data_IF_568596634293
#
_entry.id   IF_568596634293
#
_cell.length_a   1.000
_cell.length_b   1.000
_cell.length_c   1.000
_cell.angle_alpha   90.00
_cell.angle_beta   90.00
_cell.angle_gamma   90.00
#
_symmetry.space_group_name_H-M   'P 1'
#
loop_
_entity.id
_entity.type
_entity.pdbx_description
1 polymer ?
#
# COMPACT_ATOMS: atom_id res chain seq x y z
N UNK A 1 27.26 -2.02 -4.74
CA UNK A 1 27.77 -0.94 -6.03
C UNK A 1 26.03 0.25 -5.39
N UNK A 2 26.34 1.17 -6.12
CA UNK A 2 25.63 2.35 -5.90
C UNK A 2 24.11 2.23 -6.73
N UNK A 3 23.95 0.77 -7.66
CA UNK A 3 22.84 1.19 -8.56
C UNK A 3 21.76 -0.18 -7.81
N UNK A 4 22.26 -0.88 -6.77
CA UNK A 4 21.03 -1.76 -6.20
C UNK A 4 20.22 -0.88 -5.38
N UNK A 5 18.81 -0.87 -5.53
CA UNK A 5 17.58 -0.33 -5.30
C UNK A 5 18.39 -0.80 -4.10
N UNK A 6 17.12 0.39 -2.62
CA UNK A 6 17.45 0.06 -1.44
C UNK A 6 16.20 -1.68 -1.13
N UNK A 7 16.96 -2.05 0.09
CA UNK A 7 15.88 -3.08 0.44
C UNK A 7 14.45 -2.78 0.70
N UNK A 8 14.05 -1.62 1.10
CA UNK A 8 12.89 -1.09 1.50
C UNK A 8 12.28 -0.95 0.07
N UNK A 9 12.71 -0.49 -0.59
CA UNK A 9 11.99 -0.18 -2.01
C UNK A 9 11.79 -1.93 -2.66
N UNK A 10 12.62 -2.37 -2.49
CA UNK A 10 12.08 -3.78 -3.03
C UNK A 10 10.98 -4.66 -2.45
N UNK A 11 11.12 -4.52 -1.70
CA UNK A 11 9.97 -4.94 -0.15
C UNK A 11 8.92 -4.29 -1.04
N UNK A 12 8.45 -3.07 -0.81
CA UNK A 12 7.34 -2.37 -1.14
C UNK A 12 6.93 -2.66 -2.60
N UNK A 13 8.05 -2.78 -3.69
CA UNK A 13 7.53 -3.14 -4.55
C UNK A 13 6.66 -4.72 -4.98
N UNK A 14 7.30 -5.36 -3.91
CA UNK A 14 6.94 -7.11 -4.07
C UNK A 14 5.56 -6.76 -3.49
N UNK A 15 5.09 -6.40 -2.61
CA UNK A 15 3.99 -5.59 -1.50
C UNK A 15 2.98 -5.20 -2.32
N UNK A 16 3.34 -4.27 -3.38
CA UNK A 16 2.40 -4.17 -3.96
C UNK A 16 1.94 -4.66 -5.34
N UNK A 17 3.12 -5.54 -6.06
CA UNK A 17 3.18 -6.30 -7.28
C UNK A 17 1.92 -7.67 -6.74
N UNK A 18 2.05 -8.18 -5.33
CA UNK A 18 1.03 -9.09 -4.76
C UNK A 18 0.01 -8.94 -4.81
N UNK A 19 -0.58 -7.39 -4.23
CA UNK A 19 -1.66 -6.84 -3.82
C UNK A 19 -2.59 -7.06 -5.22
N UNK A 20 -1.97 -6.66 -6.15
CA UNK A 20 -1.97 -6.49 -7.50
C UNK A 20 -2.71 -8.06 -8.33
N UNK A 21 -1.58 -8.71 -8.19
CA UNK A 21 -2.28 -9.84 -8.58
C UNK A 21 -2.93 -10.66 -7.29
N UNK A 22 -3.33 -9.91 -6.09
CA UNK A 22 -4.27 -10.92 -5.55
C UNK A 22 -3.52 -12.47 -4.53
N UNK A 23 -2.25 -11.94 -4.51
CA UNK A 23 -1.36 -13.25 -3.32
C UNK A 23 -1.51 -12.59 -2.38
N UNK A 24 -2.52 -13.18 -1.90
CA UNK A 24 -2.21 -12.68 0.06
C UNK A 24 -1.04 -13.23 0.43
N UNK A 25 -1.10 -14.38 0.44
CA UNK A 25 0.23 -15.27 0.80
C UNK A 25 1.44 -14.11 0.86
N UNK A 26 1.39 -13.87 -0.42
CA UNK A 26 2.88 -13.00 -0.76
C UNK A 26 3.03 -11.45 -0.22
N UNK A 27 1.70 -11.36 0.24
CA UNK A 27 1.94 -9.84 0.17
C UNK A 27 1.84 -9.87 2.32
N UNK A 28 1.27 -11.14 2.67
CA UNK A 28 1.05 -11.13 4.07
C UNK A 28 2.66 -11.70 4.70
N UNK A 29 3.27 -12.31 3.93
CA UNK A 29 4.55 -12.87 4.51
C UNK A 29 5.55 -11.28 4.36
N UNK A 30 5.20 -10.23 3.44
CA UNK A 30 6.24 -9.32 3.58
C UNK A 30 6.02 -8.15 4.95
N UNK A 31 4.49 -8.77 5.85
CA UNK A 31 4.37 -7.89 6.98
C UNK A 31 4.81 -8.37 8.25
N UNK A 32 4.68 -7.69 9.35
CA UNK A 32 4.87 -8.31 10.78
C UNK A 32 3.67 -8.84 10.83
N UNK A 33 3.58 -9.68 12.14
CA UNK A 33 2.14 -10.24 12.53
C UNK A 33 1.60 -9.16 13.03
N UNK A 34 2.11 -8.18 13.81
CA UNK A 34 0.94 -6.60 14.13
C UNK A 34 1.09 -5.80 13.36
N UNK A 35 0.76 -6.11 11.78
CA UNK A 35 1.00 -5.12 10.84
C UNK A 35 0.13 -3.93 11.25
N UNK A 36 -0.40 -2.99 11.44
CA UNK A 36 -1.40 -2.00 10.97
C UNK A 36 -1.57 -1.63 9.93
N UNK A 37 -2.85 -1.42 9.04
CA UNK A 37 -3.30 -1.76 7.71
C UNK A 37 -4.66 -0.29 7.65
N UNK A 38 -4.66 -0.04 7.58
CA UNK A 38 -5.70 1.35 6.86
C UNK A 38 -6.71 0.92 6.12
N UNK A 39 -8.07 1.13 6.63
CA UNK A 39 -9.17 0.72 5.82
C UNK A 39 -9.59 1.67 4.81
N UNK A 40 -8.98 1.91 3.84
CA UNK A 40 -8.97 2.62 2.94
C UNK A 40 -10.22 3.57 2.43
N UNK A 41 -11.59 3.07 2.53
CA UNK A 41 -13.00 3.46 2.55
C UNK A 41 -14.05 3.68 3.43
N UNK A 42 -13.03 2.74 4.69
CA UNK A 42 -14.14 2.25 5.61
C UNK A 42 -13.75 3.06 7.13
N UNK A 43 -12.39 3.73 6.76
CA UNK A 43 -11.88 4.58 8.06
C UNK A 43 -11.64 3.32 9.03
N UNK A 44 -10.50 4.15 10.01
CA UNK A 44 -10.11 3.10 11.03
C UNK A 44 -9.12 1.96 10.35
N UNK A 45 -8.34 1.31 11.09
CA UNK A 45 -7.43 0.17 10.91
C UNK A 45 -7.62 -1.34 11.28
N UNK A 46 -7.21 -1.97 10.83
CA UNK A 46 -6.86 -3.90 11.13
C UNK A 46 -5.72 -3.83 11.45
N UNK A 47 -5.30 -4.82 12.43
CA UNK A 47 -4.44 -5.24 12.83
C UNK A 47 -3.98 -6.34 13.00
N UNK A 48 -2.88 -7.01 12.54
CA UNK A 48 -2.39 -8.10 12.28
C UNK A 48 -2.69 -8.73 11.00
N UNK A 49 -1.81 -9.53 10.20
CA UNK A 49 -2.59 -10.37 8.82
C UNK A 49 -3.68 -11.20 9.26
N UNK A 50 -4.05 -11.51 9.88
CA UNK A 50 -5.26 -11.88 9.77
C UNK A 50 -6.34 -11.32 9.48
N UNK A 51 -6.54 -9.68 9.99
CA UNK A 51 -7.10 -8.83 9.91
C UNK A 51 -6.89 -8.70 8.41
N UNK A 52 -5.61 -8.32 8.06
CA UNK A 52 -5.26 -7.27 6.64
C UNK A 52 -6.07 -8.40 5.64
N UNK A 53 -5.57 -10.27 6.13
CA UNK A 53 -6.70 -11.04 5.09
C UNK A 53 -7.84 -10.44 4.63
N UNK A 54 -8.87 -10.61 5.74
CA UNK A 54 -9.89 -10.56 6.19
C UNK A 54 -10.72 -9.29 4.60
N UNK A 55 -9.84 -8.15 5.98
CA UNK A 55 -10.63 -6.97 4.97
C UNK A 55 -9.94 -6.99 3.14
N UNK A 56 -9.19 -7.52 3.19
CA UNK A 56 -8.76 -7.30 1.14
C UNK A 56 -9.15 -8.46 0.75
N UNK A 57 -9.67 -9.61 1.37
CA UNK A 57 -10.74 -10.57 0.87
C UNK A 57 -12.14 -9.85 0.29
N UNK A 58 -12.76 -9.44 1.54
CA UNK A 58 -13.97 -8.55 1.65
C UNK A 58 -13.59 -7.64 0.20
N UNK A 59 -13.17 -6.68 0.20
CA UNK A 59 -12.25 -5.71 -0.42
C UNK A 59 -12.53 -6.21 -1.80
N UNK A 60 -11.74 -7.55 -2.20
CA UNK A 60 -11.57 -7.71 -3.74
C UNK A 60 -13.34 -8.56 -3.90
N UNK A 61 -14.13 -8.42 -3.22
CA UNK A 61 -15.67 -9.18 -3.60
C UNK A 61 -16.46 -7.88 -3.62
N UNK A 62 -15.73 -6.71 -3.54
CA UNK A 62 -16.97 -5.75 -3.79
C UNK A 62 -16.13 -4.59 -4.75
N UNK A 63 -14.86 -4.16 -4.97
CA UNK A 63 -14.34 -3.59 -6.23
C UNK A 63 -12.98 -4.54 -6.60
N UNK A 64 -12.71 -4.17 -7.98
CA UNK A 64 -11.37 -4.58 -8.44
C UNK A 64 -10.12 -3.28 -8.41
N UNK A 65 -9.57 -3.11 -7.33
CA UNK A 65 -8.42 -1.63 -7.06
C UNK A 65 -7.34 -2.39 -7.43
N UNK A 66 -6.48 -1.47 -8.27
CA UNK A 66 -4.95 -1.64 -8.40
C UNK A 66 -4.38 -0.58 -8.67
N UNK A 67 -2.89 -0.56 -8.14
CA UNK A 67 -2.20 0.12 -7.30
C UNK A 67 -0.94 -0.08 -7.82
N UNK A 68 -0.61 1.74 -8.47
CA UNK A 68 0.17 1.58 -9.03
C UNK A 68 1.74 2.51 -8.66
N UNK A 69 2.68 1.73 -7.64
CA UNK A 69 3.86 2.76 -7.36
C UNK A 69 4.85 3.78 -8.74
N UNK A 70 4.19 5.02 -8.18
CA UNK A 70 5.07 5.55 -9.00
C UNK A 70 6.23 6.45 -8.44
N UNK A 71 6.53 6.70 -7.07
CA UNK A 71 7.85 7.36 -6.58
C UNK A 71 8.11 6.39 -5.32
N UNK A 72 9.16 6.14 -5.22
CA UNK A 72 9.41 6.13 -3.87
C UNK A 72 10.81 7.19 -2.86
N UNK A 73 10.01 7.62 -1.89
CA UNK A 73 11.05 7.89 -1.51
C UNK A 73 11.30 7.70 0.30
N UNK A 74 12.48 7.65 0.17
CA UNK A 74 13.54 7.26 1.75
C UNK A 74 12.88 7.97 2.65
N UNK A 75 12.98 7.77 4.22
CA UNK A 75 12.82 9.28 4.78
C UNK A 75 13.38 8.31 6.19
N UNK A 76 13.31 9.00 7.36
CA UNK A 76 14.41 8.66 8.35
C UNK A 76 13.23 7.48 9.46
N UNK A 77 14.23 6.78 10.27
CA UNK A 77 13.45 6.14 10.82
C UNK A 77 12.41 4.85 10.42
N UNK A 78 12.98 4.47 9.24
CA UNK A 78 12.45 3.19 8.25
C UNK A 78 11.46 3.22 7.83
N UNK A 79 11.02 4.75 7.63
CA UNK A 79 9.47 4.64 6.98
C UNK A 79 10.03 5.26 5.41
N UNK A 80 9.33 4.88 4.33
CA UNK A 80 8.94 5.24 3.30
C UNK A 80 7.68 5.70 2.76
N UNK A 81 7.54 7.05 2.21
CA UNK A 81 6.93 7.48 1.23
C UNK A 81 6.96 7.18 -0.18
N UNK A 82 5.12 6.84 -0.35
CA UNK A 82 5.30 5.71 -1.77
C UNK A 82 4.07 6.90 -2.89
N UNK A 83 4.41 7.28 -3.96
CA UNK A 83 3.42 7.85 -4.41
C UNK A 83 2.85 6.96 -5.30
N UNK A 84 1.35 7.18 -5.29
CA UNK A 84 1.01 5.89 -6.01
C UNK A 84 -0.43 5.98 -6.91
N UNK A 85 -0.71 5.58 -7.94
CA UNK A 85 -1.73 5.94 -8.90
C UNK A 85 -2.51 4.81 -8.37
N UNK A 86 -3.51 5.23 -8.25
CA UNK A 86 -4.63 4.02 -7.72
C UNK A 86 -6.27 4.16 -9.13
N UNK A 87 -6.02 2.95 -9.41
CA UNK A 87 -7.32 2.90 -10.10
C UNK A 87 -7.91 2.28 -9.38
N UNK A 88 -9.40 2.14 -9.61
CA UNK A 88 -10.51 1.48 -8.37
C UNK A 88 -11.62 1.21 -9.53
N UNK A 89 -11.82 0.08 -9.66
CA UNK A 89 -13.09 -0.27 -10.73
C UNK A 89 -14.49 -1.36 -10.09
N UNK A 90 -15.40 -0.69 -10.40
CA UNK A 90 -16.55 -1.47 -10.21
C UNK A 90 -15.99 -3.15 -10.73
N UNK A 91 -16.54 -4.78 -9.85
CA UNK A 91 -16.51 -5.99 -10.47
C UNK A 91 -16.65 -6.03 -11.91
N UNK A 92 -17.66 -4.91 -12.56
CA UNK A 92 -18.22 -4.90 -13.78
C UNK A 92 -16.98 -4.59 -14.97
N UNK A 93 -15.78 -3.78 -14.29
CA UNK A 93 -15.24 -3.12 -15.03
C UNK A 93 -14.67 -1.39 -14.76
N UNK A 94 -16.29 -0.83 -14.41
CA UNK A 94 -16.71 0.58 -14.44
C UNK A 94 -15.31 1.26 -13.78
N UNK A 95 -15.14 2.26 -14.14
CA UNK A 95 -14.12 3.25 -13.19
C UNK A 95 -14.77 3.71 -12.26
N UNK A 96 -14.37 3.48 -10.67
CA UNK A 96 -15.00 4.10 -10.18
C UNK A 96 -14.23 5.05 -9.26
N UNK A 97 -12.82 4.91 -9.52
CA UNK A 97 -11.46 6.22 -8.60
C UNK A 97 -10.74 6.12 -9.17
N UNK A 98 -10.04 7.13 -9.35
CA UNK A 98 -8.77 7.28 -10.56
C UNK A 98 -7.78 8.23 -9.92
N UNK A 99 -7.01 8.12 -9.03
CA UNK A 99 -6.54 9.12 -8.06
C UNK A 99 -4.94 8.83 -7.74
N UNK A 100 -4.44 10.33 -7.55
CA UNK A 100 -3.32 9.75 -6.98
C UNK A 100 -3.27 9.84 -5.48
N UNK A 101 -2.64 8.67 -4.94
CA UNK A 101 -2.57 9.27 -2.98
C UNK A 101 -1.29 9.01 -3.00
N UNK A 102 -0.88 8.91 -1.86
CA UNK A 102 0.31 8.60 -1.20
C UNK A 102 0.47 7.77 0.21
N UNK A 103 1.31 6.88 -0.01
CA UNK A 103 1.13 5.89 1.15
C UNK A 103 2.73 5.83 2.20
N UNK A 104 2.64 6.23 3.56
CA UNK A 104 3.50 6.07 4.21
C UNK A 104 3.77 4.69 4.78
N UNK A 105 4.78 3.94 4.52
CA UNK A 105 5.33 2.81 5.76
C UNK A 105 5.85 2.97 5.98
N UNK A 106 5.95 2.28 7.69
CA UNK A 106 6.86 2.12 8.42
C UNK A 106 7.77 0.56 8.40
N UNK A 107 8.57 0.65 8.22
CA UNK A 107 9.55 -0.88 8.07
C UNK A 107 10.27 -1.08 9.06
N UNK A 108 10.23 -2.70 9.57
CA UNK A 108 11.12 -3.07 10.67
C UNK A 108 11.56 -3.67 10.67
N UNK A 109 12.85 -4.29 11.02
CA UNK A 109 13.84 -5.78 10.13
C UNK A 109 13.38 -6.47 9.45
N UNK A 110 13.13 -5.64 7.99
CA UNK A 110 12.83 -5.54 6.53
C UNK A 110 11.18 -6.28 6.77
N UNK A 111 10.44 -5.76 7.95
CA UNK A 111 9.15 -6.25 7.45
C UNK A 111 8.15 -4.99 7.42
N UNK A 112 7.08 -5.20 6.73
CA UNK A 112 6.21 -3.62 6.97
C UNK A 112 5.63 -3.93 7.95
N UNK A 113 5.63 -3.00 9.11
CA UNK A 113 5.12 -2.63 10.07
C UNK A 113 3.50 -2.17 10.21
N UNK A 114 3.59 -1.13 9.59
CA UNK A 114 2.22 -0.12 9.41
C UNK A 114 2.30 0.67 7.83
N UNK A 115 1.15 1.00 7.93
CA UNK A 115 0.97 1.73 6.64
C UNK A 115 -0.09 2.71 6.82
N UNK A 116 -0.05 4.17 6.53
CA UNK A 116 -1.07 5.36 6.46
C UNK A 116 -1.33 5.71 5.19
N UNK A 117 -2.25 5.97 4.75
CA UNK A 117 -2.95 6.71 3.65
C UNK A 117 -2.82 8.43 4.08
N UNK A 118 -1.84 9.33 2.94
CA UNK A 118 -1.82 10.66 3.39
C UNK A 118 -2.66 11.43 2.52
N UNK A 119 -2.74 12.35 2.69
CA UNK A 119 -3.24 13.14 1.42
C UNK A 119 -2.15 14.16 0.86
N UNK A 120 -2.31 14.19 -0.52
CA UNK A 120 -1.75 14.50 -1.28
C UNK A 120 -1.18 16.12 -0.74
N UNK A 121 -0.19 16.55 -0.42
CA UNK A 121 -0.14 17.94 -0.40
C UNK A 121 -0.43 18.73 -1.26
N UNK A 122 -1.27 19.24 -1.50
CA UNK A 122 -2.04 20.09 -2.62
C UNK A 122 -1.59 21.72 -2.14
N UNK A 123 -1.32 21.68 -1.05
CA UNK A 123 -0.90 22.77 -0.94
C UNK A 123 0.28 23.44 -2.22
N UNK A 124 1.38 22.11 -1.91
CA UNK A 124 2.49 22.65 -2.75
C UNK A 124 1.62 22.66 -3.68
N UNK A 125 0.42 21.99 -3.85
CA UNK A 125 0.16 22.08 -5.32
C UNK A 125 -0.34 23.19 -5.60
N UNK A 126 -1.01 23.32 -4.96
CA UNK A 126 -2.14 24.84 -5.55
C UNK A 126 -0.87 25.95 -4.83
N UNK A 127 -0.76 25.39 -4.49
CA UNK A 127 -0.12 26.53 -4.27
C UNK A 127 1.02 26.72 -5.01
#
# INVERSE_FOLDING_TARGET
MPDQPAPEIELLRATYAAFNARDLDAALALMTPDVAWPKAFKGGFVRGTEEVRAYWTEQWSEIDPHVEPVAFHTEEAGQVLVEVHQLVRALTGAVLADEHVVHRFTIEHGLIQAMEVCPLPSSGLGA
#
